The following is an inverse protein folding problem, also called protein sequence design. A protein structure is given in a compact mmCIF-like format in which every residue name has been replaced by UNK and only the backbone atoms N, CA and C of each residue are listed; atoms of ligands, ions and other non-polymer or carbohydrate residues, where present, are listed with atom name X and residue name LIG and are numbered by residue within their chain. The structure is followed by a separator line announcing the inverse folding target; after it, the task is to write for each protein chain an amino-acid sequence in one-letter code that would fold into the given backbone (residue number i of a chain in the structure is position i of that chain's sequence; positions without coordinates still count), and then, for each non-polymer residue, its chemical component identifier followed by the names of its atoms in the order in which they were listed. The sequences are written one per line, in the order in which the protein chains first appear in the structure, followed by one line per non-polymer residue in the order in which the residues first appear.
data_IF_304044171084
#
_entry.id   IF_304044171084
#
_cell.length_a   1.000
_cell.length_b   1.000
_cell.length_c   1.000
_cell.angle_alpha   90.00
_cell.angle_beta   90.00
_cell.angle_gamma   90.00
#
_symmetry.space_group_name_H-M   'P 1'
#
loop_
_entity.id
_entity.type
_entity.pdbx_description
1 polymer ?
#
# COMPACT_ATOMS: atom_id res chain seq x y z
N UNK A 1 21.98 19.78 16.44
CA UNK A 1 22.65 20.20 15.03
C UNK A 1 21.89 19.58 13.60
N UNK A 2 20.84 20.14 13.26
CA UNK A 2 19.48 19.91 12.49
C UNK A 2 20.07 19.64 11.29
N UNK A 3 20.37 18.18 10.80
CA UNK A 3 20.33 18.00 9.57
C UNK A 3 19.28 17.84 8.42
N UNK A 4 18.94 18.67 7.74
CA UNK A 4 18.26 18.83 6.76
C UNK A 4 18.51 17.69 5.53
N UNK A 5 17.36 16.60 5.06
CA UNK A 5 17.67 16.41 3.85
C UNK A 5 17.39 16.78 2.98
N UNK A 6 18.15 16.68 1.94
CA UNK A 6 17.94 17.61 0.59
C UNK A 6 17.17 16.95 -0.39
N UNK A 7 15.77 17.11 -0.44
CA UNK A 7 15.19 17.11 -1.09
C UNK A 7 15.22 17.99 -3.04
N UNK A 8 15.60 17.09 -3.78
CA UNK A 8 16.55 17.88 -4.92
C UNK A 8 15.07 18.07 -5.88
N UNK A 9 15.88 19.42 -6.28
CA UNK A 9 14.41 20.77 -6.46
C UNK A 9 13.85 20.38 -8.15
N UNK A 10 13.00 20.41 -8.20
CA UNK A 10 12.13 21.21 -9.30
C UNK A 10 11.73 22.29 -9.60
N UNK A 11 11.66 23.60 -10.35
CA UNK A 11 11.88 24.98 -10.23
C UNK A 11 10.89 25.27 -11.22
N UNK A 12 10.28 26.52 -10.70
CA UNK A 12 9.12 27.07 -11.28
C UNK A 12 8.63 27.25 -12.23
N UNK A 13 7.32 27.48 -12.59
CA UNK A 13 6.48 28.15 -13.39
C UNK A 13 5.58 28.49 -13.18
N UNK A 14 5.35 29.95 -12.37
CA UNK A 14 4.04 30.80 -12.09
C UNK A 14 3.77 31.77 -13.35
N UNK A 15 2.37 32.14 -13.78
CA UNK A 15 2.23 33.26 -14.11
C UNK A 15 1.60 34.36 -13.28
N UNK A 16 2.29 35.47 -13.47
CA UNK A 16 1.69 36.30 -13.08
C UNK A 16 0.26 37.16 -13.41
N UNK A 17 -0.77 37.56 -12.32
CA UNK A 17 -1.82 37.96 -12.71
C UNK A 17 -1.70 39.83 -13.46
N UNK A 18 -2.68 39.92 -13.75
CA UNK A 18 -2.51 41.82 -13.92
C UNK A 18 -3.50 41.75 -13.19
N UNK A 19 -3.80 43.06 -12.87
CA UNK A 19 -4.82 44.07 -12.18
C UNK A 19 -5.60 44.76 -13.07
N UNK A 20 -6.59 44.73 -12.49
CA UNK A 20 -7.30 45.93 -13.70
C UNK A 20 -8.76 46.19 -13.08
N UNK A 21 -8.83 47.31 -12.17
CA UNK A 21 -10.12 48.05 -11.86
C UNK A 21 -11.34 48.55 -13.17
N UNK A 22 -12.21 48.39 -12.50
CA UNK A 22 -13.29 49.43 -13.26
C UNK A 22 -14.77 48.76 -13.18
N UNK A 23 -15.36 49.69 -12.58
CA UNK A 23 -17.34 50.52 -12.30
C UNK A 23 -17.94 48.91 -12.99
N UNK A 24 -19.01 49.33 -11.78
CA UNK A 24 -20.51 48.70 -11.79
C UNK A 24 -21.22 49.69 -12.59
N UNK A 25 -22.13 48.82 -13.27
CA UNK A 25 -23.82 49.04 -14.03
C UNK A 25 -24.57 47.84 -13.66
N UNK A 26 -25.76 48.42 -12.53
CA UNK A 26 -26.67 47.70 -12.34
C UNK A 26 -27.88 47.22 -13.41
N UNK A 27 -28.17 46.26 -13.64
CA UNK A 27 -29.59 45.98 -14.79
C UNK A 27 -30.13 44.33 -14.15
N UNK A 28 -31.00 44.31 -14.20
CA UNK A 28 -32.05 43.36 -13.55
C UNK A 28 -31.99 42.36 -14.60
N UNK A 29 -30.87 41.51 -14.68
CA UNK A 29 -31.34 40.17 -15.74
C UNK A 29 -32.56 38.83 -14.71
N UNK A 30 -33.63 39.12 -15.09
CA UNK A 30 -34.48 37.65 -14.80
C UNK A 30 -34.02 36.60 -14.60
N UNK A 31 -34.37 36.21 -13.59
CA UNK A 31 -34.66 34.82 -13.28
C UNK A 31 -34.91 33.23 -14.17
N UNK A 32 -33.67 33.26 -15.22
CA UNK A 32 -34.22 32.03 -16.13
C UNK A 32 -33.81 30.80 -14.85
N UNK A 33 -34.62 30.04 -14.16
CA UNK A 33 -34.91 28.82 -13.75
C UNK A 33 -34.18 28.35 -14.19
N UNK A 34 -33.07 27.89 -13.79
CA UNK A 34 -32.28 26.45 -14.57
C UNK A 34 -33.07 25.22 -14.14
N UNK A 35 -33.46 24.38 -14.53
CA UNK A 35 -33.99 23.24 -14.47
C UNK A 35 -32.98 22.69 -12.71
N UNK A 36 -33.68 22.24 -11.85
CA UNK A 36 -33.26 22.12 -11.02
C UNK A 36 -32.70 20.33 -11.22
N UNK A 37 -31.39 20.07 -11.71
CA UNK A 37 -31.08 18.55 -11.83
C UNK A 37 -31.75 17.92 -10.78
N UNK A 38 -32.63 16.56 -11.00
CA UNK A 38 -33.35 15.94 -9.62
C UNK A 38 -31.34 15.84 -8.75
N UNK A 39 -32.24 16.34 -7.80
CA UNK A 39 -31.08 15.83 -6.83
C UNK A 39 -31.07 14.13 -6.62
N UNK A 40 -30.02 13.69 -6.28
CA UNK A 40 -29.37 12.26 -7.00
C UNK A 40 -29.12 12.59 -5.28
N UNK A 41 -29.66 11.26 -4.68
CA UNK A 41 -28.81 10.74 -3.13
C UNK A 41 -27.25 10.93 -3.50
N UNK A 42 -26.61 11.68 -2.63
CA UNK A 42 -25.28 11.47 -2.48
C UNK A 42 -24.93 10.50 -1.78
N UNK A 43 -24.16 9.28 -2.68
CA UNK A 43 -23.43 8.28 -1.97
C UNK A 43 -22.31 8.75 -0.93
N UNK A 44 -22.52 7.90 0.18
CA UNK A 44 -21.63 8.16 0.99
C UNK A 44 -20.89 7.07 1.55
N UNK A 45 -19.22 7.29 1.63
CA UNK A 45 -18.23 5.62 1.83
C UNK A 45 -17.63 6.44 2.38
N UNK A 46 -16.82 5.38 3.52
CA UNK A 46 -16.30 5.60 4.39
C UNK A 46 -15.21 4.67 3.84
N UNK A 47 -13.60 5.19 3.83
CA UNK A 47 -12.63 4.20 3.59
C UNK A 47 -10.99 4.37 4.75
N UNK A 48 -11.19 3.00 4.99
CA UNK A 48 -10.22 2.37 5.99
C UNK A 48 -9.51 1.92 5.92
N UNK A 49 -8.28 2.58 5.15
CA UNK A 49 -7.03 2.01 4.62
C UNK A 49 -5.96 1.62 5.67
N UNK A 50 -5.37 0.48 5.51
CA UNK A 50 -4.18 -0.67 5.97
C UNK A 50 -2.80 -0.27 5.02
N UNK A 51 -1.91 0.70 5.12
CA UNK A 51 -0.75 1.17 4.43
C UNK A 51 0.00 -0.62 4.83
N UNK A 52 0.61 -0.68 3.81
CA UNK A 52 2.37 -1.03 4.40
C UNK A 52 3.60 -0.66 5.15
N UNK A 53 4.59 -1.42 4.68
CA UNK A 53 5.86 -1.43 5.84
C UNK A 53 6.42 -0.36 4.93
N UNK A 54 6.06 0.93 4.92
CA UNK A 54 6.82 2.17 4.29
C UNK A 54 7.16 3.42 5.45
N UNK A 55 8.21 4.05 5.33
CA UNK A 55 8.59 4.82 6.73
C UNK A 55 7.97 6.13 5.86
N UNK A 56 7.01 6.26 5.29
CA UNK A 56 6.45 7.89 5.06
C UNK A 56 5.20 8.07 6.09
N UNK A 57 5.58 9.79 6.13
CA UNK A 57 4.43 10.18 7.12
C UNK A 57 3.43 10.56 6.22
N UNK A 58 1.84 11.00 7.12
CA UNK A 58 0.99 11.39 7.02
C UNK A 58 0.45 12.02 5.79
N UNK A 59 1.49 13.08 5.40
CA UNK A 59 1.35 14.47 4.78
C UNK A 59 1.71 13.61 3.51
N UNK A 60 2.68 13.27 3.40
CA UNK A 60 2.94 12.47 2.15
C UNK A 60 2.03 11.75 1.74
N UNK A 61 1.25 10.63 2.12
CA UNK A 61 0.29 9.96 2.06
C UNK A 61 -0.86 11.29 1.65
N UNK A 62 -1.52 12.06 2.47
CA UNK A 62 -2.59 12.77 1.60
C UNK A 62 -1.79 13.58 0.53
N UNK A 63 -0.96 14.36 0.60
CA UNK A 63 -0.65 14.74 -0.92
C UNK A 63 -0.20 14.08 -2.02
N UNK A 64 0.23 12.52 -2.11
CA UNK A 64 0.04 11.60 -2.85
C UNK A 64 -2.07 11.57 -3.31
N UNK A 65 -2.35 11.05 -1.98
CA UNK A 65 -3.72 11.11 -2.40
C UNK A 65 -4.46 12.04 -3.02
N UNK A 66 -4.33 13.38 -3.25
CA UNK A 66 -4.76 14.15 -3.40
C UNK A 66 -4.43 14.52 -4.75
N UNK A 67 -3.20 14.50 -5.23
CA UNK A 67 -2.87 14.57 -6.05
C UNK A 67 -2.87 13.22 -6.89
N UNK A 68 -3.24 12.21 -6.89
CA UNK A 68 -3.53 11.07 -7.09
C UNK A 68 -5.42 11.12 -7.66
N UNK A 69 -6.39 12.04 -6.69
CA UNK A 69 -7.21 11.95 -7.01
C UNK A 69 -7.58 13.27 -8.02
N UNK A 70 -6.97 14.30 -8.11
CA UNK A 70 -7.04 14.70 -9.55
C UNK A 70 -6.93 14.13 -10.35
N UNK A 71 -5.76 13.28 -10.66
CA UNK A 71 -5.67 12.74 -12.18
C UNK A 71 -6.97 11.56 -12.54
N UNK A 72 -6.96 11.09 -11.93
CA UNK A 72 -8.56 10.48 -11.60
C UNK A 72 -9.83 11.22 -12.11
N UNK A 73 -9.89 12.52 -11.39
CA UNK A 73 -10.83 13.61 -11.89
C UNK A 73 -10.77 13.32 -13.74
N UNK A 74 -9.58 13.86 -13.81
CA UNK A 74 -9.31 14.38 -15.43
C UNK A 74 -9.77 12.96 -16.25
N UNK A 75 -9.48 11.95 -15.82
CA UNK A 75 -9.40 10.67 -16.60
C UNK A 75 -10.76 10.26 -17.04
N UNK A 76 -11.83 10.76 -15.59
CA UNK A 76 -12.67 10.18 -15.38
C UNK A 76 -13.56 11.23 -15.97
N UNK A 77 -13.56 12.40 -16.12
CA UNK A 77 -14.39 13.28 -16.52
C UNK A 77 -15.23 13.98 -15.56
N UNK A 78 -14.93 13.67 -14.45
CA UNK A 78 -14.78 14.09 -12.91
C UNK A 78 -15.15 15.17 -12.35
N UNK A 79 -16.21 16.01 -11.43
CA UNK A 79 -14.85 17.06 -10.67
C UNK A 79 -14.47 16.41 -9.36
N UNK A 80 -13.87 16.52 -8.64
CA UNK A 80 -13.17 15.83 -7.30
C UNK A 80 -12.36 17.00 -6.66
N UNK A 81 -12.89 17.10 -5.46
CA UNK A 81 -12.18 18.10 -4.38
C UNK A 81 -11.70 16.93 -3.22
N UNK A 82 -10.65 17.38 -2.41
CA UNK A 82 -9.95 16.57 -1.51
C UNK A 82 -9.16 17.89 -0.33
N UNK A 83 -10.22 17.48 1.13
CA UNK A 83 -9.81 18.63 2.17
C UNK A 83 -8.47 18.13 2.77
N UNK A 84 -8.10 19.45 3.62
CA UNK A 84 -6.82 19.21 4.25
C UNK A 84 -6.77 18.27 5.00
N UNK A 85 -6.09 17.48 5.64
CA UNK A 85 -5.92 16.79 7.13
C UNK A 85 -6.88 17.32 7.97
N UNK A 86 -7.60 16.52 8.70
CA UNK A 86 -8.96 17.01 9.59
C UNK A 86 -8.32 15.81 11.18
N UNK A 87 -7.26 15.61 10.79
CA UNK A 87 -7.05 14.35 11.92
C UNK A 87 -5.90 15.57 13.04
N UNK A 88 -6.26 15.43 14.46
CA UNK A 88 -5.15 16.63 15.39
C UNK A 88 -3.74 15.68 15.63
N UNK A 89 -3.80 14.16 15.47
CA UNK A 89 -2.45 13.66 15.64
C UNK A 89 -2.99 12.54 17.29
N UNK A 90 -4.17 12.87 17.67
CA UNK A 90 -4.17 12.15 18.72
C UNK A 90 -4.65 11.04 18.62
N UNK A 91 -5.64 10.94 17.45
CA UNK A 91 -6.33 9.69 16.69
C UNK A 91 -5.23 8.52 15.99
N UNK A 92 -5.85 7.39 16.48
CA UNK A 92 -4.67 6.20 15.38
C UNK A 92 -4.93 6.19 13.77
N UNK A 93 -6.01 7.21 13.31
CA UNK A 93 -5.95 7.41 12.20
C UNK A 93 -5.50 8.69 11.54
N UNK A 94 -5.19 9.14 10.32
CA UNK A 94 -5.04 10.29 9.61
C UNK A 94 -6.44 10.31 8.71
N UNK A 95 -7.03 11.56 9.03
CA UNK A 95 -8.23 11.57 8.27
C UNK A 95 -8.39 12.61 7.15
N UNK A 96 -8.93 12.32 6.05
CA UNK A 96 -9.84 13.52 5.25
C UNK A 96 -11.22 13.40 4.64
N UNK A 97 -11.36 14.14 4.23
CA UNK A 97 -12.59 14.22 3.56
C UNK A 97 -12.18 14.91 1.96
N UNK A 98 -13.06 13.78 0.60
CA UNK A 98 -12.99 13.65 -0.37
C UNK A 98 -14.47 13.66 -0.88
N UNK A 99 -14.65 14.37 -2.08
CA UNK A 99 -16.24 14.62 -2.91
C UNK A 99 -15.32 14.02 -4.53
N UNK A 100 -16.22 13.40 -5.04
CA UNK A 100 -15.97 13.39 -6.74
C UNK A 100 -17.87 13.61 -6.65
N UNK A 101 -17.82 14.34 -8.04
CA UNK A 101 -19.10 14.39 -8.72
C UNK A 101 -18.97 14.31 -9.97
N UNK A 102 -20.25 13.50 -10.90
CA UNK A 102 -20.19 13.81 -12.33
C UNK A 102 -21.70 14.20 -12.61
N UNK A 103 -21.79 13.99 -13.82
CA UNK A 103 -23.36 15.57 -14.14
C UNK A 103 -24.31 15.03 -13.55
N UNK A 104 -24.40 13.38 -13.45
CA UNK A 104 -26.37 13.06 -12.62
C UNK A 104 -25.61 12.21 -11.21
N UNK A 105 -24.41 12.42 -10.85
CA UNK A 105 -24.01 11.71 -9.69
C UNK A 105 -23.21 12.47 -8.34
N UNK A 106 -23.27 12.41 -7.20
CA UNK A 106 -21.84 12.59 -6.03
C UNK A 106 -21.55 11.64 -5.09
N UNK A 107 -20.59 11.65 -4.87
CA UNK A 107 -19.75 10.91 -3.80
C UNK A 107 -19.74 11.92 -2.82
N UNK A 108 -19.50 11.45 -1.68
CA UNK A 108 -18.68 11.94 -0.26
C UNK A 108 -17.97 10.66 0.35
N UNK A 109 -16.78 10.80 0.56
CA UNK A 109 -15.73 9.99 0.97
C UNK A 109 -15.39 10.49 2.35
N UNK A 110 -15.21 9.74 3.31
CA UNK A 110 -14.65 9.83 4.62
C UNK A 110 -12.90 8.83 4.19
N UNK A 111 -12.20 9.58 3.87
CA UNK A 111 -10.95 8.36 3.89
C UNK A 111 -10.25 8.45 5.31
N UNK A 112 -10.05 7.47 6.08
CA UNK A 112 -8.78 7.20 6.88
C UNK A 112 -7.87 6.26 6.26
N UNK A 113 -6.40 6.72 7.05
CA UNK A 113 -5.20 5.67 7.33
C UNK A 113 -5.15 5.47 8.46
N UNK A 114 -4.65 4.33 8.82
CA UNK A 114 -4.81 3.60 9.68
C UNK A 114 -3.41 3.73 10.10
N UNK A 115 -2.83 4.34 11.08
CA UNK A 115 -1.58 4.77 11.40
C UNK A 115 -0.76 3.49 12.16
N UNK A 116 0.62 3.48 12.08
CA UNK A 116 1.08 2.60 12.54
C UNK A 116 2.80 2.99 11.94
N UNK A 117 2.75 3.97 11.48
CA UNK A 117 4.49 4.25 10.57
C UNK A 117 5.31 4.98 11.82
N UNK A 118 4.82 4.95 13.24
CA UNK A 118 5.41 5.35 14.26
C UNK A 118 6.32 3.97 14.54
N UNK A 119 5.52 2.82 14.44
CA UNK A 119 5.96 1.73 14.58
C UNK A 119 7.13 1.39 13.64
N UNK A 120 6.93 1.53 12.32
CA UNK A 120 7.59 1.78 11.14
C UNK A 120 9.20 2.75 11.40
N UNK A 121 8.71 3.92 11.66
CA UNK A 121 9.41 5.03 12.35
C UNK A 121 10.41 3.95 13.58
N UNK A 122 10.27 3.45 14.32
CA UNK A 122 10.80 3.22 15.35
C UNK A 122 12.09 1.89 14.81
N UNK A 123 11.31 1.13 13.89
CA UNK A 123 12.23 0.05 13.14
C UNK A 123 13.64 0.43 12.66
N UNK A 124 13.11 1.91 11.88
CA UNK A 124 13.70 2.52 10.76
C UNK A 124 15.02 3.33 11.56
N UNK A 125 14.73 3.49 12.72
CA UNK A 125 15.47 4.18 13.52
C UNK A 125 16.95 3.57 13.96
N UNK A 126 16.40 1.89 13.93
CA UNK A 126 17.45 1.14 14.33
C UNK A 126 19.20 0.73 14.01
N UNK A 127 20.23 0.82 14.81
CA UNK A 127 21.57 1.19 14.14
C UNK A 127 21.33 -0.63 13.15
N UNK A 128 22.45 0.09 11.87
CA UNK A 128 22.83 -1.16 10.87
C UNK A 128 23.25 -2.13 11.26
N UNK A 129 24.04 -2.48 12.50
CA UNK A 129 24.67 -4.05 12.87
C UNK A 129 23.49 -4.69 13.42
N UNK A 130 22.57 -3.88 14.38
CA UNK A 130 21.59 -4.68 14.74
C UNK A 130 20.52 -5.03 13.83
N UNK A 131 20.11 -4.37 12.98
CA UNK A 131 19.37 -4.37 11.69
C UNK A 131 19.45 -5.64 10.50
N UNK A 132 21.00 -5.75 10.24
CA UNK A 132 21.62 -6.35 10.12
C UNK A 132 21.42 -7.92 10.35
N UNK A 133 21.65 -8.01 11.79
CA UNK A 133 21.62 -9.05 12.69
C UNK A 133 20.51 -9.84 12.66
N UNK A 134 19.01 -9.16 13.27
CA UNK A 134 18.28 -9.36 13.05
C UNK A 134 16.85 -9.56 11.65
N UNK A 135 17.30 -8.81 10.49
CA UNK A 135 16.99 -9.07 9.01
C UNK A 135 17.41 -10.20 8.43
N UNK A 136 18.59 -10.37 8.99
CA UNK A 136 18.87 -11.87 8.41
C UNK A 136 18.49 -12.83 9.50
N UNK A 137 18.07 -12.59 10.58
CA UNK A 137 17.94 -13.82 11.94
C UNK A 137 16.69 -14.05 11.35
N UNK A 138 15.74 -13.18 10.79
CA UNK A 138 14.20 -13.12 9.92
C UNK A 138 14.10 -14.43 9.00
N UNK A 139 14.69 -13.74 8.08
CA UNK A 139 15.37 -14.49 6.66
C UNK A 139 15.55 -15.97 6.76
N UNK A 140 15.94 -16.16 7.99
CA UNK A 140 17.10 -17.76 8.11
C UNK A 140 15.61 -18.46 8.68
N UNK A 141 15.00 -17.54 9.10
CA UNK A 141 13.59 -18.17 9.87
C UNK A 141 12.54 -18.80 8.69
N UNK A 142 12.53 -17.73 8.19
CA UNK A 142 11.92 -17.92 6.71
C UNK A 142 12.14 -19.17 5.68
N UNK A 143 13.56 -19.39 5.46
CA UNK A 143 13.95 -20.36 4.97
C UNK A 143 13.73 -21.47 5.73
N UNK A 144 14.38 -21.81 7.24
CA UNK A 144 13.89 -23.40 8.31
C UNK A 144 12.16 -23.49 7.97
N UNK A 145 11.07 -22.09 8.06
CA UNK A 145 9.91 -22.27 8.32
C UNK A 145 9.46 -22.92 7.17
N UNK A 146 10.57 -23.19 6.14
CA UNK A 146 9.72 -23.75 4.45
C UNK A 146 8.94 -22.73 3.59
N UNK A 147 8.84 -21.21 3.95
CA UNK A 147 8.10 -20.26 3.25
C UNK A 147 8.63 -19.99 1.64
N UNK A 148 9.90 -20.59 1.28
CA UNK A 148 11.02 -20.24 0.32
C UNK A 148 10.56 -21.18 -0.82
N UNK A 149 10.14 -22.80 -0.09
CA UNK A 149 9.31 -23.34 -1.13
C UNK A 149 8.08 -23.07 -1.79
N UNK A 150 7.36 -22.52 -0.48
CA UNK A 150 6.43 -22.17 -0.66
C UNK A 150 6.57 -20.80 -2.00
N UNK A 151 7.27 -19.82 -2.01
CA UNK A 151 6.62 -18.84 -2.61
C UNK A 151 7.55 -19.40 -4.07
N UNK A 152 8.39 -19.80 -4.29
CA UNK A 152 8.38 -20.11 -5.59
C UNK A 152 7.27 -21.39 -6.68
N UNK A 153 6.81 -21.99 -5.55
CA UNK A 153 5.67 -22.73 -6.83
C UNK A 153 4.39 -21.93 -6.73
N UNK A 154 4.04 -20.77 -5.94
CA UNK A 154 3.54 -19.67 -6.18
C UNK A 154 3.57 -18.67 -6.76
N UNK A 155 4.47 -18.00 -6.56
CA UNK A 155 4.71 -16.95 -7.35
C UNK A 155 6.18 -16.96 -7.48
N UNK A 156 6.84 -17.25 -8.78
CA UNK A 156 8.69 -17.16 -8.98
C UNK A 156 9.24 -15.66 -9.01
N UNK A 157 8.19 -14.68 -9.34
CA UNK A 157 8.71 -13.40 -9.41
C UNK A 157 8.55 -13.26 -7.48
N UNK A 158 7.69 -13.76 -7.04
CA UNK A 158 8.10 -13.03 -5.24
C UNK A 158 8.88 -13.61 -4.95
N UNK A 159 9.19 -15.18 -5.22
CA UNK A 159 10.70 -15.84 -4.80
C UNK A 159 11.80 -14.82 -5.02
N UNK A 160 12.13 -14.61 -6.66
CA UNK A 160 13.01 -14.08 -6.74
C UNK A 160 13.48 -12.35 -5.99
N UNK A 161 12.22 -12.07 -5.80
CA UNK A 161 12.43 -10.72 -5.18
C UNK A 161 12.20 -10.89 -3.57
N UNK A 162 11.85 -11.89 -2.88
CA UNK A 162 12.40 -12.24 -1.67
C UNK A 162 13.52 -12.52 -1.72
N UNK A 163 14.82 -12.97 -2.52
CA UNK A 163 15.94 -12.80 -2.45
C UNK A 163 17.06 -12.00 -2.99
N UNK A 164 16.36 -10.58 -3.55
CA UNK A 164 17.04 -10.16 -4.21
C UNK A 164 17.82 -9.08 -2.90
N UNK A 165 17.24 -8.96 -1.72
CA UNK A 165 18.41 -8.53 -1.24
C UNK A 165 19.50 -9.13 -0.21
N UNK A 166 19.50 -10.32 -0.68
CA UNK A 166 20.85 -11.22 -0.56
C UNK A 166 22.05 -10.62 -1.65
N UNK A 167 21.38 -10.45 -3.08
CA UNK A 167 21.77 -9.91 -4.27
C UNK A 167 22.76 -8.45 -3.78
N UNK A 168 21.88 -7.85 -3.05
CA UNK A 168 22.46 -6.46 -2.75
C UNK A 168 23.28 -6.76 -1.59
N UNK A 169 23.78 -7.77 -0.54
CA UNK A 169 24.25 -7.55 0.39
C UNK A 169 25.50 -8.56 -0.04
N UNK A 170 25.46 -9.40 -0.93
CA UNK A 170 26.64 -10.32 -1.70
C UNK A 170 27.53 -9.09 -2.55
N UNK A 171 26.84 -8.13 -3.22
CA UNK A 171 27.26 -6.96 -3.77
C UNK A 171 28.28 -5.97 -3.17
N UNK A 172 27.46 -5.96 -1.68
CA UNK A 172 28.22 -5.13 -0.66
C UNK A 172 29.54 -5.84 -0.14
N UNK A 173 29.45 -6.96 0.34
CA UNK A 173 30.82 -7.89 0.72
C UNK A 173 31.50 -8.23 -0.79
N UNK A 174 31.67 -8.16 -1.81
CA UNK A 174 32.31 -8.23 -3.01
C UNK A 174 33.42 -6.87 -2.88
N UNK A 175 32.42 -5.76 -2.73
CA UNK A 175 33.10 -4.60 -2.94
C UNK A 175 33.71 -4.26 -1.66
N UNK A 176 33.40 -4.68 -0.09
CA UNK A 176 33.87 -4.92 0.77
C UNK A 176 34.95 -5.81 1.17
N UNK A 177 35.21 -7.08 0.41
CA UNK A 177 36.35 -7.79 0.17
C UNK A 177 37.93 -7.17 -0.93
N UNK A 178 36.89 -6.81 -2.10
CA UNK A 178 38.31 -5.49 -3.01
C UNK A 178 38.63 -5.04 -2.44
N UNK A 179 37.73 -3.92 -1.58
CA UNK A 179 38.72 -2.56 -0.89
C UNK A 179 39.73 -3.09 0.48
N UNK A 180 39.17 -4.53 1.01
CA UNK A 180 40.34 -5.21 2.10
C UNK A 180 41.25 -5.77 1.66
N UNK A 181 41.45 -6.25 -0.20
CA UNK A 181 42.45 -6.46 -0.75
C UNK A 181 43.69 -5.93 -1.21
N UNK A 182 42.69 -4.35 -1.37
CA UNK A 182 43.48 -3.33 -1.98
C UNK A 182 44.44 -2.92 -0.99
N UNK A 183 43.84 -2.57 0.11
CA UNK A 183 44.45 -1.86 1.37
C UNK A 183 45.95 -2.75 1.95
N UNK A 184 45.18 -4.50 1.47
CA UNK A 184 46.34 -5.41 1.89
C UNK A 184 47.33 -5.31 0.97
N UNK A 185 47.54 -5.18 -0.77
CA UNK A 185 47.84 -5.10 -1.37
C UNK A 185 48.84 -4.02 -1.29
N UNK A 186 48.32 -2.85 -1.31
CA UNK A 186 49.04 -1.50 -0.85
C UNK A 186 49.91 -1.57 0.48
N UNK A 187 49.40 -1.69 1.93
CA UNK A 187 49.98 -1.74 3.00
C UNK A 187 50.49 -2.73 3.06
N UNK A 188 50.90 -3.97 2.55
CA UNK A 188 51.27 -5.11 3.21
C UNK A 188 53.14 -5.32 2.90
N UNK A 189 53.74 -4.51 2.15
CA UNK A 189 55.05 -4.46 2.00
C UNK A 189 55.46 -3.26 2.91
N UNK A 190 54.43 -2.70 3.39
CA UNK A 190 54.92 -1.09 4.18
C UNK A 190 54.58 -1.17 5.88
N UNK A 191 53.34 -2.53 6.52
CA UNK A 191 53.23 -2.81 7.43
C UNK A 191 53.96 -4.08 7.88
N UNK A 192 53.92 -4.59 9.09
CA UNK A 192 54.04 -5.33 9.53
C UNK A 192 53.20 -6.59 9.24
N UNK A 193 53.00 -7.95 9.05
CA UNK A 193 51.73 -8.87 8.20
C UNK A 193 50.40 -8.29 9.13
N UNK A 194 50.28 -8.98 10.82
CA UNK A 194 49.06 -8.49 11.56
C UNK A 194 48.85 -6.96 11.44
N UNK A 195 49.67 -5.84 11.29
CA UNK A 195 48.65 -4.41 11.12
C UNK A 195 48.04 -4.32 9.55
N UNK A 196 48.94 -4.74 8.43
CA UNK A 196 48.41 -4.98 7.18
C UNK A 196 46.97 -5.86 7.06
N UNK A 197 47.12 -6.87 7.65
CA UNK A 197 45.57 -7.60 7.33
C UNK A 197 44.96 -7.13 8.57
N UNK A 198 44.92 -5.92 9.81
CA UNK A 198 44.27 -5.48 10.64
C UNK A 198 43.66 -4.28 9.69
N UNK A 199 44.36 -3.65 8.79
CA UNK A 199 43.94 -2.64 8.10
C UNK A 199 42.83 -3.11 7.01
N UNK A 200 43.17 -3.84 6.60
CA UNK A 200 42.63 -4.79 5.08
C UNK A 200 41.11 -5.21 5.75
N UNK A 201 40.78 -5.65 7.41
CA UNK A 201 39.56 -5.89 7.86
C UNK A 201 39.03 -4.59 8.20
N UNK A 202 40.09 -3.58 8.66
CA UNK A 202 39.33 -2.38 9.06
C UNK A 202 38.57 -1.42 7.35
N UNK A 203 39.21 -1.65 6.39
CA UNK A 203 39.36 -1.20 5.52
C UNK A 203 38.34 -1.74 4.41
N UNK A 204 37.95 -2.82 4.83
CA UNK A 204 36.55 -3.98 4.30
C UNK A 204 35.25 -3.54 5.11
N UNK A 205 35.56 -3.63 6.57
CA UNK A 205 34.28 -3.39 7.32
C UNK A 205 34.00 -1.92 6.86
N UNK A 206 34.51 -1.15 6.50
CA UNK A 206 34.19 0.48 6.51
C UNK A 206 33.77 0.79 5.11
N UNK A 207 34.17 -0.45 4.02
CA UNK A 207 33.39 -0.16 2.87
C UNK A 207 32.18 -0.86 3.06
N UNK A 208 32.13 -1.82 3.34
CA UNK A 208 30.88 -2.96 3.83
C UNK A 208 29.10 -1.99 4.61
N UNK A 209 29.45 -1.64 5.59
CA UNK A 209 28.56 -0.07 6.29
C UNK A 209 28.78 1.06 5.90
N UNK A 210 29.77 1.56 4.71
CA UNK A 210 29.30 2.73 4.44
C UNK A 210 28.55 2.43 3.34
N UNK A 211 28.61 1.31 2.50
CA UNK A 211 28.19 0.73 1.17
C UNK A 211 26.01 0.77 1.56
N UNK A 212 26.33 -0.69 2.84
CA UNK A 212 25.47 -0.28 3.55
C UNK A 212 24.08 0.01 4.32
N UNK A 213 24.99 1.62 4.63
CA UNK A 213 24.36 2.42 5.69
C UNK A 213 23.71 3.21 4.26
N UNK A 214 23.75 3.66 3.05
CA UNK A 214 24.01 5.28 2.42
C UNK A 214 23.35 4.28 0.64
N UNK A 215 23.83 3.50 0.17
CA UNK A 215 23.47 3.11 -1.07
C UNK A 215 22.19 1.94 -0.60
N UNK A 216 22.83 1.22 0.64
CA UNK A 216 21.32 0.21 0.93
C UNK A 216 20.70 0.77 1.58
N UNK A 217 20.40 1.53 1.99
CA UNK A 217 18.87 2.76 2.18
C UNK A 217 18.12 3.49 0.91
N UNK A 218 19.07 3.73 0.07
CA UNK A 218 18.61 4.28 -1.65
C UNK A 218 18.01 3.31 -2.33
N UNK A 219 18.58 1.81 -1.96
CA UNK A 219 18.17 0.71 -3.03
C UNK A 219 17.17 -0.40 -1.76
N UNK A 220 16.38 0.44 -0.91
CA UNK A 220 15.13 -0.27 0.49
C UNK A 220 15.34 -2.12 0.85
N UNK A 221 17.17 -1.81 0.96
CA UNK A 221 17.87 -3.15 1.80
C UNK A 221 17.25 -3.11 3.18
N UNK A 222 17.47 -1.49 3.65
CA UNK A 222 17.14 -1.78 5.23
C UNK A 222 15.74 -1.65 5.45
N UNK A 223 14.59 -1.14 4.62
CA UNK A 223 13.16 -1.92 4.77
C UNK A 223 13.05 -3.16 4.32
N UNK A 224 13.51 -3.99 3.57
CA UNK A 224 13.36 -5.10 3.26
C UNK A 224 13.62 -6.28 4.48
N UNK A 225 14.80 -6.02 5.19
CA UNK A 225 15.88 -6.30 6.66
C UNK A 225 14.30 -6.16 7.42
N UNK A 226 14.15 -5.16 7.87
CA UNK A 226 12.78 -4.36 9.38
C UNK A 226 11.60 -5.47 8.93
N UNK A 227 11.36 -5.51 7.53
CA UNK A 227 10.04 -6.17 7.01
C UNK A 227 10.11 -7.52 7.07
N UNK A 228 11.50 -8.53 7.08
CA UNK A 228 11.63 -9.66 7.78
C UNK A 228 11.53 -9.70 9.25
N UNK A 229 12.48 -9.05 9.88
CA UNK A 229 12.47 -8.88 11.31
C UNK A 229 11.00 -9.05 11.91
N UNK A 230 9.80 -7.91 11.19
CA UNK A 230 8.66 -7.76 11.97
C UNK A 230 7.72 -8.93 11.36
N UNK A 231 7.86 -9.41 9.81
CA UNK A 231 6.73 -10.51 10.41
C UNK A 231 7.52 -11.80 10.64
N UNK A 232 8.72 -12.28 11.20
CA UNK A 232 8.73 -13.37 12.22
C UNK A 232 8.76 -13.02 13.57
N UNK A 233 8.66 -11.79 14.15
CA UNK A 233 8.00 -11.60 14.84
C UNK A 233 6.63 -11.50 15.28
N UNK A 234 5.94 -11.37 14.48
CA UNK A 234 4.80 -11.18 14.13
C UNK A 234 4.11 -12.17 14.15
N UNK A 235 4.66 -13.79 13.34
CA UNK A 235 4.56 -15.06 13.23
C UNK A 235 4.71 -15.58 14.79
N UNK A 236 5.14 -15.08 15.64
CA UNK A 236 5.74 -15.88 16.92
C UNK A 236 4.61 -14.96 18.01
N UNK A 237 4.19 -13.87 17.70
CA UNK A 237 3.24 -13.01 18.88
C UNK A 237 4.33 -12.14 19.34
N UNK A 238 5.30 -11.74 19.07
CA UNK A 238 6.26 -11.20 19.79
C UNK A 238 5.96 -9.23 19.56
N UNK A 239 4.88 -8.75 18.47
CA UNK A 239 4.72 -7.29 18.45
C UNK A 239 3.71 -6.64 19.52
N UNK A 240 4.27 -6.60 20.73
CA UNK A 240 3.32 -6.10 21.75
C UNK A 240 2.54 -4.50 21.05
N UNK A 241 3.37 -4.01 20.74
CA UNK A 241 3.38 -2.54 20.31
C UNK A 241 2.53 -2.16 19.27
N UNK A 242 2.56 -3.61 18.33
CA UNK A 242 1.64 -3.46 16.97
C UNK A 242 0.47 -4.26 17.76
N UNK A 243 0.50 -5.42 17.97
CA UNK A 243 -0.86 -6.06 18.67
C UNK A 243 -2.10 -5.10 19.54
N UNK A 244 -1.69 -4.40 20.07
CA UNK A 244 -2.20 -3.17 20.80
C UNK A 244 -2.63 -2.42 20.19
N UNK A 245 -1.64 -1.90 19.10
CA UNK A 245 -2.28 -1.04 17.74
C UNK A 245 -3.51 -1.73 16.98
N UNK A 246 -2.90 -2.46 16.65
CA UNK A 246 -4.36 -3.33 15.83
C UNK A 246 -6.04 -3.68 16.78
N UNK A 247 -5.70 -4.06 18.03
CA UNK A 247 -6.68 -3.83 19.12
C UNK A 247 -7.31 -2.33 18.48
N UNK A 248 -6.68 -1.39 19.00
CA UNK A 248 -7.14 0.00 18.91
C UNK A 248 -8.03 0.08 17.02
N UNK A 249 -7.28 -0.45 16.46
CA UNK A 249 -8.07 -0.56 14.83
C UNK A 249 -9.05 -0.85 15.22
N UNK A 250 -8.82 -1.86 16.10
CA UNK A 250 -10.41 -3.25 15.99
C UNK A 250 -11.72 -2.36 16.49
N UNK A 251 -10.86 -1.04 17.61
CA UNK A 251 -12.02 -1.02 18.33
C UNK A 251 -12.34 0.63 17.20
N UNK A 252 -11.85 1.15 16.15
CA UNK A 252 -11.87 2.17 15.27
C UNK A 252 -13.13 1.55 14.36
N UNK A 253 -12.66 0.40 13.98
CA UNK A 253 -13.63 -0.20 13.18
C UNK A 253 -15.18 -0.66 13.49
N UNK A 254 -14.99 -1.37 15.05
CA UNK A 254 -16.66 -1.22 15.77
C UNK A 254 -17.12 -0.05 16.06
N UNK A 255 -16.39 1.04 16.35
CA UNK A 255 -16.84 2.19 16.34
C UNK A 255 -17.84 2.54 15.22
N UNK A 256 -16.60 3.11 14.03
CA UNK A 256 -17.74 3.32 12.78
C UNK A 256 -18.96 3.01 12.16
N UNK A 257 -18.53 1.32 12.34
CA UNK A 257 -19.98 0.02 12.32
C UNK A 257 -21.23 0.90 12.94
N UNK A 258 -20.80 0.97 14.22
CA UNK A 258 -22.33 1.21 15.77
C UNK A 258 -22.63 2.83 14.57
N UNK A 259 -21.22 3.62 14.39
CA UNK A 259 -21.92 5.09 14.64
C UNK A 259 -23.21 5.41 13.27
N UNK A 260 -22.59 4.35 11.97
CA UNK A 260 -23.60 4.31 10.90
C UNK A 260 -23.20 6.01 10.26
N UNK A 261 -24.25 5.98 9.33
CA UNK A 261 -24.08 7.25 8.62
C UNK A 261 -23.31 6.93 6.99
N UNK A 262 -22.80 6.20 7.05
CA UNK A 262 -22.31 5.36 5.42
C UNK A 262 -23.13 4.77 4.93
N UNK A 263 -23.79 4.24 3.49
CA UNK A 263 -23.62 3.68 2.51
C UNK A 263 -22.74 2.57 2.44
N UNK A 264 -21.65 2.42 2.78
CA UNK A 264 -20.53 1.56 3.16
C UNK A 264 -18.87 1.66 3.94
N UNK A 265 -19.17 0.87 3.98
CA UNK A 265 -17.44 0.92 4.53
C UNK A 265 -16.38 -0.05 3.76
N UNK A 266 -15.39 0.57 3.49
CA UNK A 266 -14.22 0.03 2.54
C UNK A 266 -12.76 -0.36 3.47
N UNK A 267 -12.59 -1.69 3.62
CA UNK A 267 -11.26 -1.81 4.37
C UNK A 267 -10.29 -2.05 3.06
N UNK A 268 -8.96 -0.79 2.85
CA UNK A 268 -8.45 -0.99 1.73
C UNK A 268 -6.77 -2.02 2.52
N UNK A 269 -6.85 -3.21 2.10
CA UNK A 269 -5.54 -3.35 2.53
C UNK A 269 -4.39 -3.77 1.80
N UNK A 270 -3.05 -2.97 1.31
CA UNK A 270 -1.99 -2.79 0.69
C UNK A 270 -1.21 -3.75 1.36
N UNK A 271 -0.14 -4.72 0.37
CA UNK A 271 0.86 -5.59 0.77
C UNK A 271 0.59 -6.20 2.15
N UNK A 272 1.46 -5.55 3.26
CA UNK A 272 1.60 -6.12 4.04
C UNK A 272 0.14 -6.17 5.13
N UNK A 273 -0.48 -4.71 4.60
CA UNK A 273 -1.23 -3.97 5.32
C UNK A 273 -2.39 -4.85 5.37
N UNK A 274 -2.74 -5.60 4.11
CA UNK A 274 -3.36 -6.71 3.78
C UNK A 274 -3.67 -7.46 5.05
N UNK A 275 -2.24 -8.06 5.42
CA UNK A 275 -2.10 -9.02 6.61
C UNK A 275 -2.58 -8.58 7.88
N UNK A 276 -2.31 -7.26 8.22
CA UNK A 276 -2.79 -6.87 9.39
C UNK A 276 -4.13 -6.38 9.29
N UNK A 277 -4.81 -6.13 8.28
CA UNK A 277 -5.95 -5.54 8.44
C UNK A 277 -7.46 -6.81 8.40
N UNK A 278 -6.72 -8.71 8.26
CA UNK A 278 -7.03 -9.56 8.67
C UNK A 278 -7.02 -9.86 10.37
N UNK A 279 -6.24 -9.31 10.65
CA UNK A 279 -5.76 -9.32 11.94
C UNK A 279 -6.63 -8.53 12.55
N UNK A 280 -6.80 -7.33 12.08
CA UNK A 280 -7.95 -6.64 13.03
C UNK A 280 -9.35 -6.84 13.12
N UNK A 281 -9.71 -7.46 11.70
CA UNK A 281 -11.21 -7.91 11.52
C UNK A 281 -11.28 -9.65 12.69
N UNK A 282 -10.16 -10.29 12.63
CA UNK A 282 -10.86 -10.85 13.37
C UNK A 282 -10.61 -10.40 14.85
N UNK A 283 -9.89 -9.42 15.56
CA UNK A 283 -10.29 -8.81 16.74
C UNK A 283 -11.76 -7.89 17.07
N UNK A 284 -12.05 -7.39 15.73
CA UNK A 284 -13.23 -6.74 15.81
C UNK A 284 -14.51 -7.63 15.60
N UNK A 285 -14.54 -8.85 15.27
CA UNK A 285 -15.60 -10.41 15.29
C UNK A 285 -15.16 -10.35 16.57
N UNK A 286 -14.02 -10.52 17.15
CA UNK A 286 -14.16 -10.60 19.10
C UNK A 286 -14.80 -9.68 19.45
N UNK A 287 -14.63 -8.23 19.51
CA UNK A 287 -15.59 -7.33 19.97
C UNK A 287 -16.80 -7.58 19.82
N UNK A 288 -17.30 -7.63 18.74
CA UNK A 288 -18.50 -7.42 17.96
C UNK A 288 -19.09 -8.86 17.31
N UNK A 289 -19.04 -9.44 17.71
CA UNK A 289 -19.68 -10.71 16.84
C UNK A 289 -20.72 -10.88 15.84
N UNK A 290 -21.65 -9.48 15.88
CA UNK A 290 -22.53 -9.27 15.27
C UNK A 290 -21.87 -8.11 14.20
N UNK A 291 -20.76 -7.83 14.48
CA UNK A 291 -20.19 -6.65 13.27
C UNK A 291 -20.64 -6.71 11.44
N UNK A 292 -20.72 -7.79 10.97
CA UNK A 292 -21.02 -8.23 9.83
C UNK A 292 -22.58 -8.38 9.49
N UNK A 293 -23.47 -8.17 10.52
CA UNK A 293 -24.51 -8.74 10.77
C UNK A 293 -25.88 -7.78 10.75
N UNK A 294 -24.93 -6.41 11.20
CA UNK A 294 -26.00 -5.09 10.87
C UNK A 294 -26.27 -4.81 10.05
N UNK A 295 -26.82 -3.50 9.40
CA UNK A 295 -26.94 -2.38 7.84
C UNK A 295 -26.31 -2.13 7.86
N UNK A 296 -25.03 -1.63 8.34
CA UNK A 296 -24.05 -0.91 7.79
C UNK A 296 -23.19 -2.31 6.87
N UNK A 297 -22.64 -2.40 5.41
CA UNK A 297 -21.68 -3.36 4.87
C UNK A 297 -20.47 -2.63 4.68
N UNK A 298 -19.86 -4.06 4.96
CA UNK A 298 -17.88 -3.96 5.49
C UNK A 298 -17.77 -4.39 4.81
N UNK A 299 -16.91 -3.78 3.41
CA UNK A 299 -16.36 -4.65 1.87
C UNK A 299 -14.85 -4.54 2.60
N UNK A 300 -14.05 -5.67 2.24
CA UNK A 300 -12.68 -5.38 1.66
C UNK A 300 -12.08 -5.54 0.54
N UNK A 301 -10.74 -4.83 0.23
CA UNK A 301 -10.51 -4.87 -0.70
C UNK A 301 -9.10 -5.08 -0.56
N UNK A 302 -8.40 -6.27 -0.64
CA UNK A 302 -6.65 -6.06 -0.93
C UNK A 302 -6.53 -6.27 -1.99
N UNK A 303 -5.19 -5.40 -2.41
CA UNK A 303 -4.40 -5.21 -3.54
C UNK A 303 -2.83 -5.34 -3.46
N UNK A 304 -2.29 -5.92 -3.99
CA UNK A 304 -1.40 -6.21 -3.98
C UNK A 304 -0.57 -7.38 -2.93
N UNK A 305 -1.80 -7.98 -2.21
CA UNK A 305 -1.42 -8.49 -1.15
C UNK A 305 -0.41 -9.15 -0.84
N UNK A 306 0.22 -9.71 0.41
CA UNK A 306 1.65 -10.28 0.29
C UNK A 306 1.09 -11.51 1.70
N UNK A 307 -0.38 -11.94 1.82
CA UNK A 307 -0.90 -12.75 3.20
C UNK A 307 -0.18 -13.84 2.96
N UNK A 308 -0.04 -14.14 1.77
CA UNK A 308 1.07 -15.49 1.03
C UNK A 308 2.39 -16.03 1.99
N UNK A 309 2.85 -14.42 2.13
CA UNK A 309 4.38 -14.02 2.56
C UNK A 309 4.01 -15.39 3.37
N UNK A 310 3.31 -14.80 4.76
CA UNK A 310 3.15 -15.14 6.50
C UNK A 310 2.77 -16.90 6.32
N UNK A 311 1.50 -16.38 5.58
CA UNK A 311 0.60 -17.66 5.79
C UNK A 311 1.33 -19.05 5.38
N UNK A 312 2.21 -19.01 4.01
CA UNK A 312 2.94 -19.87 3.88
C UNK A 312 4.11 -20.49 4.88
N UNK A 313 4.51 -19.94 5.96
CA UNK A 313 5.26 -20.22 6.49
C UNK A 313 4.89 -21.02 7.87
N UNK A 314 5.96 -21.81 8.31
CA UNK A 314 5.32 -23.25 9.06
C UNK A 314 5.07 -22.58 10.40
N UNK A 315 4.95 -21.81 10.73
CA UNK A 315 4.34 -20.81 12.00
C UNK A 315 3.64 -19.91 11.76
N UNK A 316 3.04 -19.73 10.05
CA UNK A 316 1.98 -19.17 9.54
C UNK A 316 0.44 -19.54 10.43
N UNK A 317 -0.05 -20.42 10.74
CA UNK A 317 -1.02 -20.50 11.62
C UNK A 317 -2.04 -19.21 12.11
N UNK A 318 -1.51 -18.71 12.59
CA UNK A 318 -2.22 -17.22 12.79
C UNK A 318 -3.06 -16.72 11.44
N UNK A 319 -2.33 -16.43 10.84
CA UNK A 319 -2.55 -15.76 9.71
C UNK A 319 -3.67 -16.69 8.59
N UNK A 320 -3.40 -17.98 8.59
CA UNK A 320 -3.94 -18.80 8.53
C UNK A 320 -5.74 -18.53 8.48
N UNK A 321 -5.58 -19.01 9.92
CA UNK A 321 -6.81 -18.72 10.51
C UNK A 321 -7.83 -17.27 10.63
N UNK A 322 -7.08 -16.30 10.41
CA UNK A 322 -7.29 -14.93 10.33
C UNK A 322 -8.08 -15.04 9.07
N UNK A 323 -7.60 -15.15 8.40
CA UNK A 323 -8.04 -15.30 6.45
C UNK A 323 -8.73 -16.40 6.36
N UNK A 324 -8.35 -17.52 6.63
CA UNK A 324 -10.23 -18.50 7.17
C UNK A 324 -11.34 -18.02 7.96
N UNK A 325 -11.18 -17.45 8.56
CA UNK A 325 -12.15 -16.51 9.91
C UNK A 325 -13.14 -15.59 9.01
N UNK A 326 -12.17 -14.69 8.44
CA UNK A 326 -12.46 -13.58 7.58
C UNK A 326 -13.50 -14.31 6.36
N UNK A 327 -12.97 -15.03 5.74
CA UNK A 327 -13.35 -15.80 4.35
C UNK A 327 -14.99 -16.15 4.81
N UNK A 328 -15.03 -16.94 5.79
CA UNK A 328 -15.98 -17.71 6.43
C UNK A 328 -17.20 -17.18 7.34
N UNK A 329 -16.94 -15.56 7.72
CA UNK A 329 -18.00 -14.78 7.79
C UNK A 329 -18.73 -14.22 6.75
N UNK A 330 -20.10 -14.37 7.28
CA UNK A 330 -20.87 -14.10 5.96
C UNK A 330 -21.06 -12.46 6.01
N UNK A 331 -21.56 -12.11 4.98
CA UNK A 331 -21.78 -10.55 4.52
C UNK A 331 -20.70 -9.92 4.19
N UNK A 332 -19.60 -9.98 4.66
CA UNK A 332 -18.34 -9.77 4.34
C UNK A 332 -18.20 -9.49 3.06
N UNK A 333 -17.79 -8.69 2.16
CA UNK A 333 -17.31 -9.21 1.10
C UNK A 333 -16.33 -8.82 0.31
N UNK A 334 -15.14 -10.12 0.15
CA UNK A 334 -13.80 -9.82 0.30
C UNK A 334 -13.95 -9.79 -1.70
N UNK A 335 -12.60 -8.81 -1.89
CA UNK A 335 -11.91 -9.14 -3.07
C UNK A 335 -10.58 -8.24 -3.41
N UNK A 336 -9.96 -9.55 -4.05
CA UNK A 336 -8.14 -9.60 -4.27
C UNK A 336 -7.77 -9.02 -5.36
N UNK A 337 -7.17 -7.88 -5.52
CA UNK A 337 -6.49 -7.74 -6.69
C UNK A 337 -4.94 -8.11 -7.04
N UNK A 338 -4.79 -8.62 -8.17
CA UNK A 338 -3.71 -9.50 -8.08
C UNK A 338 -2.88 -8.77 -9.63
N UNK A 339 -2.15 -8.32 -9.65
CA UNK A 339 -1.17 -7.98 -11.13
C UNK A 339 -0.15 -8.80 -11.45
N UNK A 340 -0.29 -8.91 -12.81
CA UNK A 340 1.02 -9.47 -12.98
C UNK A 340 2.56 -9.17 -13.23
N UNK A 341 2.22 -7.78 -13.75
CA UNK A 341 3.74 -6.98 -13.26
C UNK A 341 3.98 -6.27 -12.05
N UNK A 342 3.47 -6.68 -10.92
CA UNK A 342 3.91 -7.14 -9.37
C UNK A 342 4.82 -7.82 -9.60
N UNK A 343 5.57 -8.02 -9.19
CA UNK A 343 6.81 -8.88 -8.48
C UNK A 343 6.24 -9.29 -7.13
N UNK A 344 5.90 -8.30 -6.13
CA UNK A 344 5.86 -8.62 -4.40
C UNK A 344 4.44 -9.17 -4.30
N UNK A 345 3.43 -8.83 -5.49
CA UNK A 345 1.98 -9.65 -5.07
C UNK A 345 1.96 -11.61 -5.78
N UNK A 346 1.58 -11.93 -5.03
CA UNK A 346 1.40 -13.65 -5.33
C UNK A 346 0.31 -13.74 -6.42
N UNK A 347 0.39 -13.77 -7.97
CA UNK A 347 -0.14 -13.39 -8.68
C UNK A 347 -0.54 -14.78 -9.18
N UNK A 348 -2.24 -14.92 -9.23
CA UNK A 348 -2.58 -16.44 -9.76
C UNK A 348 -2.92 -17.45 -8.49
N UNK A 349 -2.54 -16.78 -7.30
CA UNK A 349 -2.64 -17.59 -6.06
C UNK A 349 -3.92 -17.22 -4.90
N UNK A 350 -4.28 -17.90 -4.57
CA UNK A 350 -5.13 -17.73 -3.50
C UNK A 350 -4.84 -17.40 -1.97
N UNK A 351 -4.97 -16.47 -1.23
CA UNK A 351 -4.44 -16.22 0.15
C UNK A 351 -4.88 -17.09 1.10
N UNK A 352 -6.45 -17.46 0.98
CA UNK A 352 -6.93 -18.54 2.09
C UNK A 352 -6.73 -19.92 1.76
N UNK A 353 -7.08 -20.35 0.36
CA UNK A 353 -6.75 -21.87 0.29
C UNK A 353 -5.35 -22.42 0.53
N UNK A 354 -4.79 -21.43 -0.58
CA UNK A 354 -3.29 -21.37 -0.65
C UNK A 354 -2.52 -22.03 -1.55
N UNK A 355 -3.54 -22.44 -2.61
CA UNK A 355 -3.18 -23.01 -3.90
C UNK A 355 -3.74 -22.27 -4.86
N UNK A 356 -2.82 -21.92 -6.42
CA UNK A 356 -2.92 -21.32 -7.69
C UNK A 356 -4.54 -21.80 -7.91
N UNK A 357 -5.01 -20.33 -8.30
CA UNK A 357 -6.29 -20.26 -8.98
C UNK A 357 -6.11 -18.89 -10.05
N UNK A 358 -7.56 -19.00 -10.53
CA UNK A 358 -7.76 -18.54 -11.99
C UNK A 358 -8.44 -17.10 -11.33
N UNK A 359 -9.02 -16.63 -12.62
CA UNK A 359 -9.59 -15.40 -12.59
C UNK A 359 -11.02 -15.76 -13.20
N UNK A 360 -11.28 -16.60 -13.78
CA UNK A 360 -12.36 -16.81 -14.85
C UNK A 360 -13.29 -17.89 -14.34
N UNK A 361 -12.75 -18.22 -12.89
CA UNK A 361 -13.85 -19.63 -12.32
C UNK A 361 -14.32 -19.02 -10.81
N UNK A 362 -15.26 -18.99 -10.44
CA UNK A 362 -15.32 -18.58 -8.85
C UNK A 362 -14.85 -19.89 -8.06
N UNK A 363 -13.95 -19.61 -7.02
CA UNK A 363 -13.16 -20.07 -5.92
C UNK A 363 -13.99 -20.42 -5.09
N UNK A 364 -13.96 -21.74 -4.37
CA UNK A 364 -15.17 -22.19 -3.70
C UNK A 364 -15.05 -21.44 -2.00
N UNK A 365 -14.00 -19.91 -2.33
CA UNK A 365 -14.13 -19.60 -0.51
C UNK A 365 -13.53 -18.09 -0.92
N UNK A 366 -14.30 -17.30 -0.42
CA UNK A 366 -13.94 -15.79 -0.76
C UNK A 366 -11.89 -15.83 -0.03
N UNK A 367 -11.04 -14.71 -0.80
CA UNK A 367 -11.83 -13.40 -1.69
C UNK A 367 -12.05 -13.99 -3.12
N UNK A 368 -13.24 -12.92 -3.79
CA UNK A 368 -13.01 -13.42 -5.59
C UNK A 368 -11.80 -12.55 -5.62
N UNK A 369 -11.09 -13.81 -6.38
CA UNK A 369 -9.79 -13.10 -6.90
C UNK A 369 -10.14 -12.51 -8.70
N UNK A 370 -8.80 -11.05 -8.56
CA UNK A 370 -9.89 -10.48 -10.19
C UNK A 370 -8.21 -9.91 -10.42
N UNK A 371 -8.33 -9.76 -11.45
CA UNK A 371 -7.10 -9.56 -11.95
C UNK A 371 -7.01 -7.47 -12.42
N UNK A 372 -5.94 -7.18 -11.86
CA UNK A 372 -5.45 -5.59 -11.99
C UNK A 372 -4.30 -5.83 -12.76
N UNK A 373 -5.00 -5.35 -14.58
CA UNK A 373 -3.83 -5.35 -15.34
C UNK A 373 -3.60 -4.29 -15.64
N UNK A 374 -2.44 -3.95 -15.12
CA UNK A 374 -1.23 -3.22 -14.98
C UNK A 374 -1.15 -2.51 -16.64
N UNK A 375 -1.16 -3.43 -17.48
CA UNK A 375 -1.21 -3.59 -18.89
C UNK A 375 -1.94 -2.21 -19.50
N UNK A 376 -3.34 -2.17 -18.87
CA UNK A 376 -4.88 -1.42 -19.41
C UNK A 376 -4.63 -0.19 -18.49
N UNK A 377 -3.63 -0.38 -17.25
CA UNK A 377 -3.65 0.75 -16.33
C UNK A 377 -3.38 1.90 -16.61
N UNK A 378 -2.11 1.64 -17.45
CA UNK A 378 -0.94 2.15 -17.99
C UNK A 378 -0.38 2.28 -19.48
N UNK A 379 0.00 3.47 -19.93
CA UNK A 379 0.33 3.87 -21.26
C UNK A 379 1.71 2.80 -21.64
N UNK A 380 2.07 2.07 -22.78
CA UNK A 380 2.57 1.00 -23.07
C UNK A 380 4.37 1.81 -22.71
N UNK A 381 4.46 3.12 -23.22
CA UNK A 381 5.82 3.69 -22.98
C UNK A 381 5.61 4.10 -21.04
N UNK A 382 4.62 4.70 -20.26
CA UNK A 382 5.06 4.76 -18.51
C UNK A 382 5.44 2.90 -18.10
N UNK A 383 4.44 2.20 -18.77
CA UNK A 383 4.74 0.62 -18.29
C UNK A 383 6.35 0.24 -18.39
N UNK A 384 6.82 0.46 -20.17
CA UNK A 384 7.96 0.45 -20.76
C UNK A 384 9.48 0.58 -19.70
N UNK A 385 9.17 2.34 -18.92
CA UNK A 385 10.03 3.08 -18.48
C UNK A 385 10.11 2.54 -16.99
N UNK A 386 8.91 1.80 -16.36
CA UNK A 386 8.59 1.59 -15.26
C UNK A 386 8.99 0.19 -14.76
N UNK A 387 9.51 -0.90 -15.99
CA UNK A 387 9.55 -2.51 -16.05
C UNK A 387 10.81 -2.86 -15.04
N UNK A 388 11.48 -1.64 -14.44
CA UNK A 388 12.43 -2.15 -13.42
C UNK A 388 12.13 -1.65 -11.57
N UNK A 389 11.22 -1.04 -11.70
CA UNK A 389 11.09 -0.32 -10.46
C UNK A 389 9.30 -1.35 -9.87
N UNK A 390 10.31 -2.24 -9.50
CA UNK A 390 9.50 -2.90 -8.77
C UNK A 390 8.27 -2.55 -7.52
N UNK A 391 8.88 -1.88 -6.50
CA UNK A 391 8.35 -0.96 -5.59
C UNK A 391 7.05 -0.01 -6.30
N UNK A 392 7.58 0.91 -7.39
CA UNK A 392 6.12 1.61 -8.18
C UNK A 392 5.55 1.04 -8.64
N UNK A 393 5.56 -0.21 -9.06
CA UNK A 393 4.69 -1.44 -9.71
C UNK A 393 3.69 -1.65 -8.98
N UNK A 394 3.82 -2.03 -7.80
CA UNK A 394 3.42 -2.42 -6.68
C UNK A 394 3.11 -1.42 -6.02
N UNK A 395 3.20 -0.25 -5.91
CA UNK A 395 2.29 0.55 -5.94
C UNK A 395 1.23 1.07 -6.80
N UNK A 396 1.34 0.54 -7.81
CA UNK A 396 0.40 1.08 -8.87
C UNK A 396 -1.01 0.75 -8.27
N UNK A 397 -1.13 0.18 -8.03
CA UNK A 397 -2.82 -0.38 -7.31
C UNK A 397 -3.33 1.05 -6.34
N UNK A 398 -2.61 1.90 -5.74
CA UNK A 398 -2.95 2.70 -4.71
C UNK A 398 -2.87 4.47 -5.74
N UNK A 399 -2.35 4.29 -6.99
CA UNK A 399 -2.13 5.59 -8.12
C UNK A 399 -2.94 5.45 -8.91
N UNK A 400 -4.10 6.51 -9.49
CA UNK A 400 -4.40 7.07 -11.04
C UNK A 400 -3.95 5.90 -12.04
N UNK A 401 -4.54 5.92 -12.73
CA UNK A 401 -4.25 4.81 -14.30
C UNK A 401 -3.97 6.07 -14.78
N UNK A 402 -3.38 5.63 -16.15
CA UNK A 402 -3.58 6.69 -17.10
C UNK A 402 -4.59 6.43 -18.28
N UNK A 403 -5.51 5.08 -18.18
CA UNK A 403 -6.03 4.88 -19.02
C UNK A 403 -7.24 4.21 -18.25
N UNK A 404 -8.92 4.75 -18.87
CA UNK A 404 -9.67 3.76 -18.35
C UNK A 404 -9.42 2.48 -18.56
N UNK A 405 -9.44 2.00 -17.01
CA UNK A 405 -9.01 0.52 -16.87
C UNK A 405 -10.62 -0.47 -15.91
N UNK A 406 -10.66 -2.05 -16.08
CA UNK A 406 -11.17 -2.75 -14.90
C UNK A 406 -11.07 -2.56 -13.80
N UNK A 407 -9.83 -2.38 -13.24
CA UNK A 407 -9.51 -1.97 -12.16
C UNK A 407 -9.12 -0.27 -11.86
N UNK A 408 -9.36 0.70 -10.97
CA UNK A 408 -9.22 1.77 -10.75
C UNK A 408 -10.00 1.65 -9.26
N UNK A 409 -8.61 2.55 -8.42
CA UNK A 409 -8.86 2.36 -6.89
C UNK A 409 -9.80 3.63 -6.55
N UNK A 410 -9.49 4.42 -7.50
CA UNK A 410 -10.46 6.01 -7.07
C UNK A 410 -11.86 5.59 -7.67
N UNK A 411 -12.54 5.19 -8.58
CA UNK A 411 -13.25 4.44 -8.67
C UNK A 411 -14.19 3.83 -6.94
N UNK A 412 -13.13 3.15 -7.11
CA UNK A 412 -13.79 2.46 -5.51
C UNK A 412 -13.97 3.25 -4.73
N UNK A 413 -12.83 3.77 -4.12
CA UNK A 413 -12.80 5.07 -3.35
C UNK A 413 -13.48 5.91 -3.24
N UNK A 414 -13.90 6.56 -4.49
CA UNK A 414 -14.77 7.92 -5.36
C UNK A 414 -15.38 8.04 -5.75
N UNK A 415 -16.02 6.44 -6.43
CA UNK A 415 -16.89 6.32 -7.77
C UNK A 415 -18.81 5.98 -6.85
N UNK A 416 -19.59 6.67 -7.55
CA UNK A 416 -21.16 6.44 -6.76
C UNK A 416 -21.40 4.95 -6.88
N UNK A 417 -20.88 4.10 -7.06
CA UNK A 417 -21.80 2.58 -7.46
C UNK A 417 -20.62 1.80 -5.83
N UNK A 418 -21.52 1.00 -5.27
CA UNK A 418 -21.40 0.23 -4.13
C UNK A 418 -20.02 -0.70 -4.36
N UNK A 419 -19.03 -0.79 -3.55
CA UNK A 419 -18.15 -1.94 -3.55
C UNK A 419 -18.34 -3.08 -4.39
N UNK A 420 -19.27 -4.03 -4.15
CA UNK A 420 -19.91 -4.91 -4.48
C UNK A 420 -20.17 -5.02 -5.41
N UNK A 421 -21.29 -3.78 -6.13
CA UNK A 421 -21.63 -3.52 -7.91
C UNK A 421 -20.04 -3.78 -8.59
N UNK A 422 -19.60 -2.86 -7.95
CA UNK A 422 -18.04 -2.85 -9.36
C UNK A 422 -17.62 -4.20 -9.23
N UNK A 423 -17.13 -4.52 -8.07
CA UNK A 423 -16.47 -5.75 -7.84
C UNK A 423 -16.66 -6.85 -8.39
N UNK A 424 -17.82 -7.11 -8.46
CA UNK A 424 -18.76 -8.22 -8.90
C UNK A 424 -18.99 -8.91 -10.37
N UNK A 425 -18.43 -7.01 -11.39
CA UNK A 425 -18.09 -7.40 -12.86
C UNK A 425 -16.46 -7.53 -13.11
N UNK A 426 -16.42 -7.95 -14.04
CA UNK A 426 -15.05 -8.50 -14.95
C UNK A 426 -14.80 -6.85 -15.09
N UNK A 427 -14.97 -6.21 -15.81
CA UNK A 427 -15.09 -5.11 -16.88
C UNK A 427 -15.25 -3.95 -15.62
N UNK A 428 -15.61 -4.21 -14.48
CA UNK A 428 -15.01 -2.81 -13.33
C UNK A 428 -15.99 -1.52 -13.53
N UNK A 429 -15.65 -0.40 -13.42
CA UNK A 429 -15.86 0.70 -13.51
C UNK A 429 -16.20 0.59 -15.67
N UNK A 430 -15.37 0.11 -16.44
CA UNK A 430 -15.38 0.27 -17.83
C UNK A 430 -16.96 -0.25 -18.31
N UNK A 431 -17.17 0.48 -18.79
CA UNK A 431 -18.88 0.72 -19.41
C UNK A 431 -19.61 1.31 -18.71
N UNK A 432 -19.64 2.02 -17.55
CA UNK A 432 -20.68 2.20 -16.14
C UNK A 432 -21.12 3.89 -16.70
N UNK A 433 -20.05 4.43 -17.22
CA UNK A 433 -20.01 6.03 -17.59
C UNK A 433 -19.22 6.51 -18.73
N UNK A 434 -20.27 7.43 -19.11
CA UNK A 434 -19.84 7.95 -20.55
C UNK A 434 -19.41 8.69 -20.67
N UNK A 435 -18.68 9.81 -21.63
CA UNK A 435 -17.80 10.34 -21.69
C UNK A 435 -17.49 11.60 -21.13
N UNK A 436 -18.23 11.81 -20.73
CA UNK A 436 -19.06 13.32 -19.68
C UNK A 436 -18.37 13.03 -18.45
N UNK A 437 -18.28 11.43 -18.07
CA UNK A 437 -18.37 11.48 -16.67
C UNK A 437 -19.80 11.19 -15.97
N UNK A 438 -20.74 10.82 -16.65
CA UNK A 438 -22.46 10.88 -16.45
C UNK A 438 -22.42 9.07 -16.25
N UNK A 439 -23.03 8.83 -14.95
CA UNK A 439 -23.44 7.20 -15.00
C UNK A 439 -24.41 7.20 -15.61
N UNK A 440 -23.83 5.44 -16.29
CA UNK A 440 -24.83 5.22 -17.36
C UNK A 440 -25.79 4.06 -16.70
N UNK A 441 -27.50 4.19 -16.30
CA UNK A 441 -28.19 3.72 -15.84
C UNK A 441 -28.10 1.84 -16.28
#
# INVERSE_FOLDING_TARGET
MEARVATSAHRDDRPEAPAGTGAATDSPRVDEASPKAPSSRVFRRLVLFFPGHDPTDMDYHHGRFANQAERFGKLWSVEVSVTPRLDDGEQHYARWEASARGPNWSTRTEYRILRWEDIIGALDARPDPVRLWRGFGGLWDFLRGGAARGYFRASPRYGAFFFFPYLICALFIAGAVLAGAVALWTLGSVLPAPFAWLAALAAGSATFFALFHRPGRDWRLHQALDDWDLARDYLRDRTPALDARLDRFADVLCEVVRAGGHDEIILVGHSLGATLMLGVIERALDLDPGLADGPMRVNLLTCGATIPKLALHAKGGKVRRQAARVAATPRLTWVEYQARHDAINFYKFHPVTLRRAGFDHPEPSPPVLRNANIKEMLTHAKLKRLRWHAMRLHYQFLLANEQKAPYDYFMFALGPLSFPDLSSRAEGPVGRFAADGSLIA
#
